data_IF_197621013922
#
_entry.id   IF_197621013922
#
_cell.length_a   1.000
_cell.length_b   1.000
_cell.length_c   1.000
_cell.angle_alpha   90.00
_cell.angle_beta   90.00
_cell.angle_gamma   90.00
#
_symmetry.space_group_name_H-M   'P 1'
#
loop_
_entity.id
_entity.type
_entity.pdbx_description
1 polymer ?
#
# COMPACT_ATOMS: atom_id res chain seq x y z
N UNK A 1 3.58 -4.72 -64.62
CA UNK A 1 4.30 -3.28 -63.45
C UNK A 1 4.17 -2.58 -63.44
N UNK A 2 4.56 -2.66 -61.82
CA UNK A 2 4.24 -1.56 -60.72
C UNK A 2 4.96 -0.35 -61.37
N UNK A 3 4.42 0.66 -61.69
CA UNK A 3 5.25 2.25 -61.69
C UNK A 3 5.14 2.79 -60.76
N UNK A 4 6.18 2.46 -59.96
CA UNK A 4 6.67 3.52 -58.83
C UNK A 4 7.29 4.91 -59.17
N UNK A 5 6.34 6.17 -58.78
CA UNK A 5 7.28 7.09 -59.38
C UNK A 5 8.41 7.61 -58.29
N UNK A 6 9.39 7.99 -58.84
CA UNK A 6 10.76 8.44 -58.33
C UNK A 6 10.48 8.98 -56.92
N UNK A 7 9.67 9.54 -56.91
CA UNK A 7 9.12 10.51 -55.73
C UNK A 7 8.87 9.74 -54.19
N UNK A 8 7.93 8.90 -55.05
CA UNK A 8 7.45 7.96 -54.00
C UNK A 8 8.56 6.78 -53.68
N UNK A 9 9.56 6.17 -54.39
CA UNK A 9 10.61 5.82 -53.87
C UNK A 9 11.37 6.61 -52.99
N UNK A 10 11.89 7.61 -52.84
CA UNK A 10 12.61 8.85 -52.55
C UNK A 10 11.68 8.93 -51.08
N UNK A 11 10.48 9.25 -51.06
CA UNK A 11 9.74 9.02 -49.86
C UNK A 11 10.06 8.23 -48.86
N UNK A 12 9.47 6.90 -49.71
CA UNK A 12 10.05 6.03 -48.78
C UNK A 12 11.27 5.74 -48.15
N UNK A 13 12.64 5.66 -48.44
CA UNK A 13 13.61 5.57 -48.39
C UNK A 13 14.26 6.74 -47.03
N UNK A 14 13.39 7.82 -47.07
CA UNK A 14 13.52 8.88 -46.69
C UNK A 14 12.98 8.50 -45.21
N UNK A 15 11.93 8.14 -44.88
CA UNK A 15 10.99 7.48 -43.71
C UNK A 15 11.71 6.29 -43.37
N UNK A 16 12.31 5.26 -44.19
CA UNK A 16 12.73 4.02 -43.59
C UNK A 16 14.82 5.07 -43.03
N UNK A 17 15.06 5.70 -43.52
CA UNK A 17 16.36 6.26 -42.68
C UNK A 17 16.30 6.96 -41.64
N UNK A 18 14.86 7.60 -41.45
CA UNK A 18 13.89 8.42 -40.22
C UNK A 18 13.93 7.21 -39.27
N UNK A 19 13.46 6.64 -39.39
CA UNK A 19 12.93 5.34 -38.37
C UNK A 19 14.13 4.36 -37.56
N UNK A 20 15.40 4.29 -38.98
CA UNK A 20 16.72 3.57 -38.32
C UNK A 20 17.53 4.73 -37.77
N UNK A 21 17.25 6.59 -37.67
CA UNK A 21 17.85 6.77 -37.22
C UNK A 21 17.42 6.93 -35.69
N UNK A 22 15.94 7.16 -35.36
CA UNK A 22 15.61 6.53 -34.03
C UNK A 22 15.73 5.18 -33.32
N UNK A 23 15.97 4.29 -34.46
CA UNK A 23 15.98 2.74 -33.94
C UNK A 23 17.59 2.95 -33.18
N UNK A 24 18.34 3.13 -34.15
CA UNK A 24 19.71 2.88 -33.18
C UNK A 24 20.38 3.43 -31.91
N UNK A 25 19.63 4.29 -31.20
CA UNK A 25 20.25 4.42 -30.01
C UNK A 25 19.71 3.37 -29.10
N UNK A 26 18.58 2.50 -29.38
CA UNK A 26 17.79 1.47 -28.52
C UNK A 26 18.85 0.13 -28.59
N UNK A 27 19.56 0.28 -30.01
CA UNK A 27 20.80 -1.02 -29.79
C UNK A 27 21.86 -0.59 -28.45
N UNK A 28 22.22 0.24 -28.21
CA UNK A 28 23.56 0.71 -27.34
C UNK A 28 23.00 0.18 -26.28
N UNK A 29 23.72 -0.15 -24.96
CA UNK A 29 23.10 -0.19 -23.36
C UNK A 29 23.47 1.42 -22.99
N UNK A 30 22.64 1.60 -21.74
CA UNK A 30 22.26 2.73 -21.26
C UNK A 30 23.54 3.42 -20.60
N UNK A 31 24.49 2.77 -20.44
CA UNK A 31 26.46 3.46 -20.79
C UNK A 31 26.47 3.77 -21.60
N UNK A 32 26.50 2.99 -22.87
CA UNK A 32 27.03 3.59 -24.30
C UNK A 32 26.34 4.80 -24.71
N UNK A 33 25.47 4.63 -24.39
CA UNK A 33 24.57 6.38 -25.57
C UNK A 33 25.08 7.44 -24.75
N UNK A 34 25.82 7.68 -23.58
CA UNK A 34 26.83 8.79 -23.54
C UNK A 34 27.50 9.11 -24.18
N UNK A 35 28.34 8.14 -24.85
CA UNK A 35 29.85 8.22 -25.77
C UNK A 35 28.64 8.57 -27.17
N UNK A 36 27.70 8.46 -27.75
CA UNK A 36 27.16 8.78 -28.96
C UNK A 36 27.01 10.11 -29.33
N UNK A 37 27.65 10.27 -30.72
CA UNK A 37 27.78 12.28 -31.10
C UNK A 37 26.55 13.18 -30.97
N UNK A 38 26.43 13.84 -30.68
CA UNK A 38 25.32 14.70 -30.05
C UNK A 38 24.27 15.32 -31.25
N UNK A 39 24.48 14.55 -32.28
CA UNK A 39 23.34 14.64 -33.52
C UNK A 39 22.51 13.21 -33.45
N UNK A 40 22.79 12.48 -32.47
CA UNK A 40 21.90 11.44 -32.07
C UNK A 40 20.85 11.69 -31.39
N UNK A 41 19.70 10.98 -31.42
CA UNK A 41 18.72 11.38 -29.72
C UNK A 41 19.67 9.89 -28.78
N UNK A 42 19.26 10.57 -28.02
CA UNK A 42 19.70 9.91 -26.53
C UNK A 42 18.39 9.33 -25.81
N UNK A 43 17.49 9.56 -26.82
CA UNK A 43 16.26 8.71 -26.03
C UNK A 43 15.96 7.75 -26.21
N UNK A 44 15.99 6.39 -25.25
CA UNK A 44 15.81 5.04 -25.47
C UNK A 44 14.46 4.79 -24.88
N UNK A 45 14.22 4.21 -25.17
CA UNK A 45 12.59 3.41 -25.13
C UNK A 45 13.11 2.63 -23.68
N UNK A 46 11.74 2.80 -22.87
CA UNK A 46 12.20 2.14 -21.16
C UNK A 46 11.58 1.17 -21.63
N UNK A 47 12.06 -0.16 -21.37
CA UNK A 47 11.21 -1.40 -21.10
C UNK A 47 10.91 -1.74 -20.31
N UNK A 48 9.93 -2.09 -20.32
CA UNK A 48 9.26 -2.53 -18.64
C UNK A 48 9.46 -3.77 -18.39
N UNK A 49 9.39 -4.19 -16.97
CA UNK A 49 9.99 -5.15 -16.29
C UNK A 49 10.15 -6.26 -16.50
N UNK A 50 9.34 -6.91 -17.14
CA UNK A 50 9.47 -8.24 -17.98
C UNK A 50 10.21 -8.34 -18.95
N UNK A 51 10.80 -7.34 -19.64
CA UNK A 51 11.63 -7.83 -20.28
C UNK A 51 12.74 -7.00 -20.30
N UNK A 52 13.20 -5.72 -19.26
CA UNK A 52 14.64 -6.04 -18.33
C UNK A 52 15.01 -7.06 -17.78
N UNK A 53 13.93 -7.86 -17.15
CA UNK A 53 14.42 -8.45 -15.97
C UNK A 53 13.74 -7.68 -14.70
N UNK A 54 13.70 -8.74 -13.65
CA UNK A 54 13.60 -8.02 -11.91
C UNK A 54 12.22 -9.33 -11.40
N UNK A 55 12.38 -8.83 -10.34
CA UNK A 55 11.73 -9.49 -9.23
C UNK A 55 10.44 -8.87 -8.99
N UNK A 56 9.55 -9.80 -8.90
CA UNK A 56 7.72 -9.52 -8.98
C UNK A 56 7.08 -9.94 -7.67
N UNK A 57 7.05 -8.90 -6.52
CA UNK A 57 6.70 -9.58 -5.20
C UNK A 57 5.52 -9.16 -4.88
N UNK A 58 4.33 -10.42 -4.45
CA UNK A 58 3.17 -9.96 -4.24
C UNK A 58 3.65 -9.76 -2.28
N UNK A 59 3.06 -9.20 -1.83
CA UNK A 59 2.81 -9.04 -0.07
C UNK A 59 1.26 -9.15 0.16
N UNK A 60 0.98 -10.00 1.43
CA UNK A 60 -0.28 -9.45 1.58
C UNK A 60 -0.05 -8.88 3.37
N UNK A 61 -1.12 -8.41 3.44
CA UNK A 61 -1.36 -7.51 4.99
C UNK A 61 -1.76 -7.83 5.84
N UNK A 62 -1.41 -8.35 6.99
CA UNK A 62 -2.41 -9.16 8.21
C UNK A 62 -3.22 -7.65 8.76
N UNK A 63 -4.53 -7.48 7.74
CA UNK A 63 -4.95 -6.28 8.54
C UNK A 63 -5.68 -6.92 10.28
N UNK A 64 -6.31 -8.12 10.22
CA UNK A 64 -6.83 -8.68 11.03
C UNK A 64 -6.33 -8.74 12.60
N UNK A 65 -4.76 -9.09 12.52
CA UNK A 65 -4.38 -8.74 13.31
C UNK A 65 -4.11 -7.38 14.04
N UNK A 66 -4.31 -6.38 13.36
CA UNK A 66 -4.16 -4.78 13.70
C UNK A 66 -5.81 -4.76 14.32
N UNK A 67 -6.51 -5.28 13.69
CA UNK A 67 -8.46 -5.18 14.35
C UNK A 67 -8.16 -5.35 15.71
N UNK A 68 -7.53 -6.57 16.08
CA UNK A 68 -7.41 -7.41 17.55
C UNK A 68 -6.95 -6.57 17.90
N UNK A 69 -5.95 -6.39 17.63
CA UNK A 69 -4.94 -5.71 18.76
C UNK A 69 -5.67 -4.06 18.87
N UNK A 70 -6.65 -3.48 17.91
CA UNK A 70 -7.56 -2.34 17.95
C UNK A 70 -8.32 -2.95 19.02
N UNK A 71 -8.90 -4.02 19.46
CA UNK A 71 -10.26 -4.25 20.12
C UNK A 71 -9.52 -4.65 21.43
N UNK A 72 -8.20 -5.11 21.71
CA UNK A 72 -7.60 -5.41 22.81
C UNK A 72 -7.35 -4.19 23.37
N UNK A 73 -6.93 -2.92 22.94
CA UNK A 73 -6.36 -1.58 22.85
C UNK A 73 -8.15 -0.68 23.64
N UNK A 74 -9.06 -1.10 22.48
CA UNK A 74 -10.18 -0.88 23.55
C UNK A 74 -11.20 -1.41 24.53
N UNK A 75 -10.71 -2.92 24.88
CA UNK A 75 -10.88 -3.19 26.17
C UNK A 75 -9.82 -2.60 27.19
N UNK A 76 -8.41 -2.28 27.12
CA UNK A 76 -7.81 -1.57 28.31
C UNK A 76 -8.43 -0.12 28.40
N UNK A 77 -8.88 0.26 27.45
CA UNK A 77 -9.33 2.12 27.63
C UNK A 77 -10.40 1.78 28.47
N UNK A 78 -11.45 0.69 28.18
CA UNK A 78 -12.92 0.80 28.66
C UNK A 78 -12.24 0.00 30.21
N UNK A 79 -11.43 -0.67 30.10
CA UNK A 79 -11.33 -0.91 32.12
C UNK A 79 -10.60 0.16 32.65
N UNK A 80 -10.14 0.72 31.90
CA UNK A 80 -9.21 2.27 32.54
C UNK A 80 -10.22 3.27 33.06
N UNK A 81 -11.51 3.24 32.58
CA UNK A 81 -12.25 4.27 32.67
C UNK A 81 -13.67 3.32 33.68
N UNK A 82 -13.88 2.31 33.24
CA UNK A 82 -14.72 2.00 34.20
C UNK A 82 -13.86 2.10 35.61
N UNK A 83 -12.86 1.67 35.77
CA UNK A 83 -11.67 1.59 36.95
C UNK A 83 -12.00 3.33 38.14
N UNK A 84 -11.51 4.29 37.02
CA UNK A 84 -11.71 5.68 37.67
C UNK A 84 -13.08 5.93 37.55
N UNK A 85 -14.19 5.36 37.18
CA UNK A 85 -15.44 5.54 37.68
C UNK A 85 -16.10 5.00 38.88
N UNK A 86 -14.93 3.95 39.42
CA UNK A 86 -15.75 3.08 40.28
C UNK A 86 -16.72 2.25 39.84
N UNK A 87 -16.98 1.66 38.92
CA UNK A 87 -18.30 0.89 38.13
C UNK A 87 -17.66 -0.48 38.29
N UNK A 88 -18.38 -1.38 38.87
CA UNK A 88 -18.48 -2.77 38.90
C UNK A 88 -19.13 -3.51 37.50
N UNK A 89 -17.89 -4.27 37.24
CA UNK A 89 -18.00 -5.11 36.16
C UNK A 89 -17.44 -6.03 35.78
N UNK A 90 -17.96 -7.12 34.85
CA UNK A 90 -18.07 -8.68 34.95
C UNK A 90 -17.68 -9.25 32.90
N UNK A 91 -16.98 -10.17 32.93
CA UNK A 91 -17.01 -10.20 31.52
C UNK A 91 -16.61 -9.35 30.50
N UNK A 92 -15.59 -8.37 30.98
CA UNK A 92 -15.05 -7.19 29.94
C UNK A 92 -14.03 -8.44 29.29
N UNK A 93 -14.03 -8.01 27.74
CA UNK A 93 -13.26 -8.81 27.02
C UNK A 93 -13.69 -8.11 25.00
N UNK A 94 -12.39 -8.81 24.74
CA UNK A 94 -12.38 -8.14 22.90
C UNK A 94 -13.42 -9.07 22.56
N UNK A 95 -13.82 -8.46 21.28
CA UNK A 95 -14.38 -9.52 20.03
C UNK A 95 -13.60 -9.07 18.53
N UNK A 96 -14.04 -9.75 17.60
CA UNK A 96 -12.71 -9.53 16.52
C UNK A 96 -12.99 -8.35 15.76
N UNK A 97 -14.10 -7.24 16.22
CA UNK A 97 -14.48 -5.76 15.57
C UNK A 97 -14.67 -5.23 17.18
N UNK A 98 -13.86 -5.06 18.28
CA UNK A 98 -14.77 -4.21 19.14
C UNK A 98 -14.63 -5.32 20.75
N UNK A 99 -15.23 -4.81 21.62
CA UNK A 99 -15.20 -4.90 22.59
C UNK A 99 -16.94 -5.62 23.23
N UNK A 100 -16.51 -6.06 24.68
CA UNK A 100 -18.00 -6.45 25.38
C UNK A 100 -17.58 -6.19 26.82
N UNK A 101 -18.54 -5.60 27.59
CA UNK A 101 -18.83 -5.79 28.84
C UNK A 101 -19.67 -6.65 29.20
N UNK A 102 -20.57 -6.12 30.65
CA UNK A 102 -21.06 -6.68 31.29
C UNK A 102 -20.94 -5.54 33.08
N UNK A 103 -22.17 -5.02 33.19
CA UNK A 103 -21.84 -3.77 34.28
C UNK A 103 -23.33 -4.59 35.09
N UNK A 104 -22.46 -4.43 36.70
CA UNK A 104 -23.54 -5.00 37.45
C UNK A 104 -24.43 -4.20 37.61
N UNK A 105 -24.25 -2.61 37.80
CA UNK A 105 -25.32 -1.66 38.42
C UNK A 105 -26.21 -1.53 36.73
N UNK A 106 -27.57 -1.52 36.77
CA UNK A 106 -28.37 -1.33 35.84
C UNK A 106 -28.03 0.00 35.59
N UNK A 107 -28.54 0.87 36.25
CA UNK A 107 -28.63 2.48 36.02
C UNK A 107 -28.03 2.95 35.98
N UNK A 108 -26.43 2.14 35.38
CA UNK A 108 -24.81 3.21 35.76
C UNK A 108 -24.62 2.93 33.81
N UNK A 109 -25.14 1.67 33.02
CA UNK A 109 -25.35 1.17 31.91
C UNK A 109 -24.99 2.65 30.66
N UNK A 110 -26.53 3.53 30.86
CA UNK A 110 -26.29 4.54 29.90
C UNK A 110 -25.56 5.58 30.14
N UNK A 111 -24.99 6.09 31.65
CA UNK A 111 -24.00 6.80 32.19
C UNK A 111 -22.69 5.92 31.05
N UNK A 112 -22.61 4.76 31.59
CA UNK A 112 -21.25 4.19 30.56
C UNK A 112 -21.52 4.39 28.97
N UNK A 113 -22.39 4.30 28.62
CA UNK A 113 -22.42 4.51 26.84
C UNK A 113 -21.91 5.85 26.69
N UNK A 114 -22.60 6.77 27.61
CA UNK A 114 -22.54 8.40 27.09
C UNK A 114 -21.42 8.62 26.86
N UNK A 115 -20.31 7.94 27.95
CA UNK A 115 -19.24 8.55 28.44
C UNK A 115 -17.64 8.19 27.43
N UNK A 116 -18.14 6.78 27.32
CA UNK A 116 -17.32 5.99 26.31
C UNK A 116 -17.53 6.83 24.79
N UNK A 117 -18.57 7.09 24.57
CA UNK A 117 -19.34 7.60 23.03
C UNK A 117 -18.14 8.78 23.08
N UNK A 118 -18.32 9.46 24.07
CA UNK A 118 -17.53 10.55 24.24
C UNK A 118 -16.02 11.14 24.19
N UNK A 119 -15.62 9.77 25.01
CA UNK A 119 -14.57 9.98 25.18
C UNK A 119 -12.99 9.00 24.22
N UNK A 120 -13.98 8.26 23.97
CA UNK A 120 -12.68 7.01 23.72
C UNK A 120 -12.47 7.20 22.20
N UNK A 121 -14.19 6.71 21.57
CA UNK A 121 -14.31 7.32 19.98
C UNK A 121 -15.56 7.56 19.88
N UNK A 122 -15.29 8.32 18.52
CA UNK A 122 -17.09 8.59 17.91
C UNK A 122 -17.46 7.77 17.06
N UNK A 123 -17.02 6.45 16.24
CA UNK A 123 -16.92 5.83 15.32
C UNK A 123 -17.48 4.11 15.57
N UNK A 124 -17.49 4.32 17.31
CA UNK A 124 -17.76 2.98 17.96
C UNK A 124 -19.50 2.95 17.73
N UNK A 125 -20.19 1.90 17.71
CA UNK A 125 -21.31 1.21 17.51
C UNK A 125 -21.78 0.45 18.40
N UNK A 126 -22.34 1.62 19.63
CA UNK A 126 -22.79 0.95 20.89
C UNK A 126 -24.24 0.17 20.78
N UNK A 127 -24.47 -1.14 21.08
CA UNK A 127 -25.60 -1.75 21.63
C UNK A 127 -25.76 -2.17 23.21
N UNK A 128 -26.76 -2.39 23.63
CA UNK A 128 -27.14 -3.02 24.60
C UNK A 128 -27.69 -3.86 25.06
N UNK A 129 -27.89 -5.31 25.74
CA UNK A 129 -29.13 -6.04 26.13
C UNK A 129 -29.24 -6.09 27.27
N UNK A 130 -29.88 -5.48 28.36
CA UNK A 130 -29.47 -5.65 29.95
C UNK A 130 -28.59 -4.98 30.38
N UNK A 131 -27.83 -5.27 31.17
CA UNK A 131 -26.84 -5.33 31.53
C UNK A 131 -25.67 -5.23 30.84
N UNK A 132 -25.34 -6.21 29.51
CA UNK A 132 -24.23 -6.26 28.33
C UNK A 132 -24.58 -5.51 27.66
N UNK A 133 -23.17 -4.50 27.57
CA UNK A 133 -22.83 -3.76 26.46
C UNK A 133 -21.92 -4.17 25.35
N UNK A 134 -22.41 -4.01 24.02
CA UNK A 134 -21.06 -4.47 23.03
C UNK A 134 -20.94 -3.26 22.15
N UNK A 135 -19.46 -3.00 22.34
CA UNK A 135 -19.07 -1.96 21.81
C UNK A 135 -18.56 -2.78 20.12
N UNK A 136 -18.89 -2.15 18.71
CA UNK A 136 -18.47 -2.58 17.93
C UNK A 136 -17.65 -1.57 16.88
N UNK A 137 -16.64 -1.68 16.13
CA UNK A 137 -16.31 -0.82 14.96
C UNK A 137 -17.09 -0.32 14.50
N UNK A 138 -16.87 0.90 14.04
CA UNK A 138 -18.20 0.90 12.78
C UNK A 138 -16.84 0.57 11.12
N UNK A 139 -18.16 0.33 10.06
CA UNK A 139 -17.33 -0.37 9.17
C UNK A 139 -16.31 0.82 8.36
N UNK A 140 -16.67 2.22 8.73
CA UNK A 140 -15.87 2.70 7.95
C UNK A 140 -14.59 3.18 9.36
N UNK A 141 -14.42 2.83 10.11
CA UNK A 141 -13.45 2.92 11.11
C UNK A 141 -12.47 1.54 10.60
N UNK A 142 -13.59 0.11 10.40
CA UNK A 142 -12.26 -0.97 9.99
C UNK A 142 -12.13 -0.83 8.25
N UNK A 143 -12.45 -0.16 7.41
CA UNK A 143 -11.72 0.66 6.55
C UNK A 143 -10.60 1.34 6.29
N UNK A 144 -11.08 2.77 7.15
CA UNK A 144 -10.06 3.48 7.22
C UNK A 144 -8.61 3.16 8.43
N UNK A 145 -9.19 2.06 8.90
CA UNK A 145 -7.40 1.15 9.96
C UNK A 145 -7.29 0.63 8.84
N UNK A 146 -7.96 -0.03 8.12
CA UNK A 146 -7.32 -1.24 6.75
C UNK A 146 -6.31 -0.27 5.91
N UNK A 147 -6.72 0.74 5.60
CA UNK A 147 -5.78 1.38 4.84
C UNK A 147 -4.57 2.10 5.07
N UNK A 148 -4.77 2.54 6.65
CA UNK A 148 -3.98 2.58 7.05
C UNK A 148 -2.93 2.29 7.03
N UNK A 149 -2.85 0.93 7.88
CA UNK A 149 -2.24 -0.37 7.97
C UNK A 149 -1.44 -0.63 6.50
N UNK A 150 -2.07 -1.08 5.44
CA UNK A 150 -1.54 -0.78 4.08
C UNK A 150 -0.61 0.21 3.54
N UNK A 151 -0.77 1.36 4.04
CA UNK A 151 -0.22 2.62 3.95
C UNK A 151 1.35 2.11 4.18
N UNK A 152 0.87 2.27 5.84
CA UNK A 152 1.91 1.76 6.44
C UNK A 152 3.19 0.97 6.14
N UNK A 153 2.63 -0.38 6.09
CA UNK A 153 3.08 -1.42 5.44
C UNK A 153 4.12 -1.09 4.06
N UNK A 154 3.68 -0.07 3.71
CA UNK A 154 4.19 0.19 2.00
C UNK A 154 5.16 0.87 2.40
N UNK A 155 4.96 1.60 3.25
CA UNK A 155 6.57 2.74 4.07
C UNK A 155 7.68 1.70 4.55
N UNK A 156 7.06 0.97 4.93
CA UNK A 156 8.34 -0.23 6.16
C UNK A 156 8.68 -0.72 4.82
N UNK A 157 7.78 -1.34 3.59
CA UNK A 157 8.53 -2.42 2.60
C UNK A 157 9.46 -1.19 2.02
N UNK A 158 9.32 -0.14 1.62
CA UNK A 158 10.16 0.81 0.75
C UNK A 158 11.22 1.26 2.00
N UNK A 159 11.62 1.38 2.75
CA UNK A 159 12.66 1.58 3.47
C UNK A 159 13.35 0.29 3.61
N UNK A 160 12.80 -0.87 3.80
CA UNK A 160 13.58 -1.90 3.86
C UNK A 160 14.08 -2.60 2.38
N UNK A 161 13.32 -2.07 1.45
CA UNK A 161 14.05 -2.12 0.01
C UNK A 161 14.85 -1.72 -0.59
N UNK A 162 14.68 -0.14 0.02
CA UNK A 162 15.58 0.92 -0.60
C UNK A 162 16.56 1.32 0.33
N UNK A 163 17.10 0.30 1.44
CA UNK A 163 18.17 1.04 2.65
C UNK A 163 19.49 1.49 2.21
N UNK A 164 19.68 1.61 0.97
CA UNK A 164 20.69 1.94 0.00
C UNK A 164 20.71 2.93 -0.81
N UNK A 165 19.30 3.68 -1.04
CA UNK A 165 19.16 4.83 -1.56
C UNK A 165 19.59 4.60 -2.87
N UNK A 166 19.84 3.19 -3.57
CA UNK A 166 20.12 2.99 -5.13
C UNK A 166 18.88 1.81 -6.03
N UNK A 167 18.08 1.33 -5.42
CA UNK A 167 17.22 0.88 -5.91
C UNK A 167 16.27 1.85 -6.26
N UNK A 168 15.55 2.18 -6.83
CA UNK A 168 14.28 2.49 -7.53
C UNK A 168 13.07 1.45 -7.43
N UNK A 169 12.59 0.80 -6.02
CA UNK A 169 11.55 0.18 -6.21
C UNK A 169 10.23 0.71 -6.29
N UNK A 170 9.31 -0.12 -7.67
CA UNK A 170 7.83 0.37 -7.35
C UNK A 170 7.08 -0.43 -6.85
N UNK A 171 6.44 0.40 -5.23
CA UNK A 171 5.80 -0.32 -4.80
C UNK A 171 4.40 0.48 -4.81
N UNK A 172 3.36 -0.45 -4.98
CA UNK A 172 1.46 -0.24 -5.66
C UNK A 172 1.12 -1.11 -4.70
N UNK A 173 -0.20 -0.49 -3.81
CA UNK A 173 -1.06 -1.00 -3.20
C UNK A 173 -2.05 -1.92 -4.92
N UNK A 174 -2.63 -3.34 -4.56
CA UNK A 174 -3.18 -3.94 -5.22
C UNK A 174 -4.00 -4.59 -4.34
N UNK A 175 -5.68 -4.13 -4.97
CA UNK A 175 -6.64 -4.30 -4.19
C UNK A 175 -6.90 -3.82 -2.49
N UNK A 176 -7.36 -4.33 -1.17
CA UNK A 176 -7.46 -3.50 -0.08
C UNK A 176 -6.24 -4.37 1.19
N UNK A 177 -6.05 -5.42 0.60
CA UNK A 177 -4.65 -6.08 1.16
C UNK A 177 -3.19 -6.44 0.69
N UNK A 178 -3.31 -6.42 -0.19
CA UNK A 178 -2.13 -6.67 -0.83
C UNK A 178 -1.06 -5.66 -1.50
N UNK A 179 0.17 -5.78 -1.10
CA UNK A 179 1.46 -4.47 -2.10
C UNK A 179 2.09 -5.80 -3.03
N UNK A 180 2.09 -4.73 -4.22
CA UNK A 180 2.72 -5.11 -5.58
C UNK A 180 4.50 -4.50 -4.81
N UNK A 181 5.53 -5.51 -4.95
CA UNK A 181 6.75 -4.40 -5.25
C UNK A 181 7.58 -5.40 -6.38
N UNK A 182 7.65 -4.19 -7.30
CA UNK A 182 8.38 -4.81 -8.17
C UNK A 182 10.33 -3.68 -8.21
N UNK A 183 11.03 -5.08 -8.00
CA UNK A 183 12.86 -4.52 -8.04
C UNK A 183 13.09 -4.71 -9.56
N UNK A 184 13.67 -3.92 -10.36
CA UNK A 184 14.31 -4.07 -11.52
C UNK A 184 15.94 -4.35 -10.83
N UNK A 185 16.41 -5.59 -12.15
CA UNK A 185 17.65 -6.18 -11.76
C UNK A 185 18.29 -4.87 -12.58
N UNK A 186 19.46 -5.40 -11.68
CA UNK A 186 20.72 -4.58 -12.57
C UNK A 186 21.43 -4.91 -13.34
N UNK A 187 21.84 -4.75 -14.13
CA UNK A 187 22.88 -5.25 -15.35
C UNK A 187 23.77 -5.83 -14.44
N UNK A 188 24.61 -7.34 -14.83
CA UNK A 188 25.18 -7.59 -13.81
C UNK A 188 26.86 -6.88 -14.02
N UNK A 189 26.72 -5.91 -15.01
CA UNK A 189 28.26 -5.38 -14.94
C UNK A 189 28.73 -4.26 -13.82
N UNK A 190 27.64 -4.45 -12.88
CA UNK A 190 27.91 -3.16 -11.55
C UNK A 190 28.68 -3.54 -10.62
N UNK A 191 29.60 -4.95 -10.43
CA UNK A 191 29.58 -5.56 -9.17
C UNK A 191 31.60 -5.68 -9.12
N UNK A 192 32.00 -5.54 -10.36
CA UNK A 192 33.82 -5.15 -10.18
C UNK A 192 34.11 -3.63 -10.53
N UNK A 193 33.67 -2.86 -9.40
CA UNK A 193 34.78 -1.91 -9.16
C UNK A 193 34.99 -1.74 -7.80
#
# INVERSE_FOLDING_TARGET
MLNISKWNLFFVFSVCLLGLYYFIPNFYGKSEVTALPSFLSKKQVNLGLDLQGGSHLLLEVETKTVLKEESENLVDEIRSFLRKSKIKYTNLGSKIKGAVVTIKDKEKVDFVKREIRNNINKEIIISSEKNKITFLFSEKLILESRNRTVEQSIEVVRKRVDESGTKEPTIQKQGEERIIVQLPSFPSNAVNR
#
